data_IF_950420454263
#
_entry.id   IF_950420454263
#
_cell.length_a   1.000
_cell.length_b   1.000
_cell.length_c   1.000
_cell.angle_alpha   90.00
_cell.angle_beta   90.00
_cell.angle_gamma   90.00
#
_symmetry.space_group_name_H-M   'P 1'
#
loop_
_entity.id
_entity.type
_entity.pdbx_description
1 polymer ?
#
# COMPACT_ATOMS: atom_id res chain seq x y z
N UNK A 1 39.79 30.33 20.52
CA UNK A 1 39.15 29.13 21.18
C UNK A 1 37.43 28.74 21.65
N UNK A 2 36.86 29.68 20.78
CA UNK A 2 35.12 29.41 20.74
C UNK A 2 34.40 29.05 19.53
N UNK A 3 35.04 29.53 18.69
CA UNK A 3 34.24 29.26 16.85
C UNK A 3 33.96 28.09 16.47
N UNK A 4 35.16 27.34 17.45
CA UNK A 4 35.48 25.84 16.46
C UNK A 4 33.62 25.06 17.09
N UNK A 5 33.49 24.92 17.95
CA UNK A 5 32.55 24.07 18.62
C UNK A 5 30.75 24.69 18.08
N UNK A 6 30.78 25.72 17.55
CA UNK A 6 29.78 25.97 16.95
C UNK A 6 29.25 25.77 15.42
N UNK A 7 30.45 24.52 14.95
CA UNK A 7 30.40 23.85 13.52
C UNK A 7 29.50 22.92 13.47
N UNK A 8 29.71 22.24 14.83
CA UNK A 8 28.53 20.94 15.36
C UNK A 8 27.68 20.95 15.76
N UNK A 9 27.00 21.80 16.18
CA UNK A 9 25.49 22.24 16.92
C UNK A 9 24.60 23.02 15.94
N UNK A 10 23.56 22.16 15.53
CA UNK A 10 22.30 22.64 14.86
C UNK A 10 21.30 22.61 16.07
N UNK A 11 20.88 24.20 15.44
CA UNK A 11 19.26 24.43 15.54
C UNK A 11 18.32 23.47 15.16
N UNK A 12 17.38 23.69 15.92
CA UNK A 12 15.69 22.73 15.14
C UNK A 12 15.15 23.29 14.24
N UNK A 13 15.52 24.78 13.83
CA UNK A 13 15.47 25.15 12.60
C UNK A 13 16.44 24.98 11.43
N UNK A 14 17.45 24.86 11.79
CA UNK A 14 18.88 24.42 11.03
C UNK A 14 19.11 23.03 10.92
N UNK A 15 18.89 22.42 11.33
CA UNK A 15 18.68 20.71 11.73
C UNK A 15 17.57 20.14 10.90
N UNK A 16 16.30 20.74 10.88
CA UNK A 16 15.18 20.72 10.09
C UNK A 16 15.21 20.72 8.89
N UNK A 17 15.99 21.64 8.37
CA UNK A 17 15.92 22.72 7.18
C UNK A 17 16.77 21.17 6.74
N UNK A 18 18.17 21.43 6.97
CA UNK A 18 19.18 20.35 6.43
C UNK A 18 18.44 18.45 6.70
N UNK A 19 17.79 18.53 7.47
CA UNK A 19 17.30 17.16 7.70
C UNK A 19 15.68 16.46 7.09
N UNK A 20 15.29 17.82 6.48
CA UNK A 20 14.11 17.76 5.65
C UNK A 20 12.83 16.95 6.80
N UNK A 21 12.72 18.39 7.72
CA UNK A 21 12.05 17.72 9.15
C UNK A 21 11.24 19.08 9.63
N UNK A 22 10.04 18.86 10.12
CA UNK A 22 9.50 19.97 10.18
C UNK A 22 9.81 20.00 11.75
N UNK A 23 10.18 21.02 12.57
CA UNK A 23 10.40 21.11 13.90
C UNK A 23 9.25 21.00 14.41
N UNK A 24 7.94 20.57 14.13
CA UNK A 24 6.87 20.09 14.57
C UNK A 24 7.33 17.75 15.03
N UNK A 25 8.26 17.16 13.62
CA UNK A 25 8.15 16.53 13.77
C UNK A 25 9.76 15.91 14.75
N UNK A 26 10.05 17.15 14.73
CA UNK A 26 11.03 16.82 15.42
C UNK A 26 11.26 16.67 16.98
N UNK A 27 10.16 17.46 18.01
CA UNK A 27 9.75 17.74 18.92
C UNK A 27 9.02 16.17 18.72
N UNK A 28 7.86 15.80 18.09
CA UNK A 28 7.32 14.48 18.02
C UNK A 28 8.77 13.20 18.52
N UNK A 29 9.72 13.53 17.68
CA UNK A 29 10.61 12.66 17.56
C UNK A 29 11.57 12.32 19.01
N UNK A 30 11.64 13.68 19.51
CA UNK A 30 12.45 13.80 21.17
C UNK A 30 11.15 12.72 21.88
N UNK A 31 9.97 13.42 21.87
CA UNK A 31 9.25 12.99 22.81
C UNK A 31 9.33 11.34 22.57
N UNK A 32 8.92 10.58 21.39
CA UNK A 32 9.22 9.10 21.06
C UNK A 32 10.23 8.81 21.70
N UNK A 33 11.24 9.17 21.53
CA UNK A 33 12.44 8.76 21.35
C UNK A 33 13.39 8.28 20.62
N UNK A 34 12.87 8.78 19.07
CA UNK A 34 12.97 8.05 17.57
C UNK A 34 14.47 9.06 17.57
N UNK A 35 14.89 10.26 18.00
CA UNK A 35 15.43 11.52 17.48
C UNK A 35 15.88 12.30 18.61
N UNK A 36 16.31 12.25 19.83
CA UNK A 36 16.36 13.07 21.10
C UNK A 36 17.90 14.33 20.27
N UNK A 37 17.43 15.67 20.68
CA UNK A 37 18.46 16.37 21.02
C UNK A 37 19.62 16.24 21.56
N UNK A 38 20.80 16.96 20.94
CA UNK A 38 22.22 16.72 22.00
C UNK A 38 22.06 17.59 23.24
N UNK A 39 21.72 18.40 23.35
CA UNK A 39 21.51 19.40 24.13
C UNK A 39 19.91 20.24 24.29
N UNK A 40 19.69 20.55 25.53
CA UNK A 40 18.76 21.28 25.81
C UNK A 40 18.98 22.16 26.54
N UNK A 41 18.95 23.27 26.09
CA UNK A 41 19.23 24.91 26.66
C UNK A 41 18.32 25.10 28.48
N UNK A 42 18.84 24.72 29.22
CA UNK A 42 18.05 24.46 30.61
C UNK A 42 17.40 26.26 30.93
N UNK A 43 17.62 27.05 30.11
CA UNK A 43 17.58 28.20 30.63
C UNK A 43 16.37 28.63 29.84
N UNK A 44 16.39 28.50 28.06
CA UNK A 44 15.41 28.68 27.12
C UNK A 44 14.45 27.57 26.74
N UNK A 45 14.94 26.31 26.50
CA UNK A 45 14.58 25.19 26.57
C UNK A 45 15.09 24.93 25.35
N UNK A 46 15.54 25.39 24.37
CA UNK A 46 15.98 25.22 23.32
C UNK A 46 16.64 24.27 22.83
N UNK A 47 16.36 23.65 21.45
CA UNK A 47 17.03 22.19 21.51
C UNK A 47 18.07 22.65 20.27
N UNK A 48 19.17 22.03 20.62
CA UNK A 48 19.95 21.64 19.63
C UNK A 48 20.71 19.99 19.42
N UNK A 49 21.16 20.21 18.30
CA UNK A 49 21.07 18.72 17.42
C UNK A 49 22.65 18.84 17.07
N UNK A 50 23.54 17.22 16.81
CA UNK A 50 24.89 17.28 16.29
C UNK A 50 24.31 17.51 14.56
N UNK A 51 25.60 17.48 13.79
CA UNK A 51 25.42 17.54 12.30
C UNK A 51 25.07 15.54 12.22
N UNK A 52 25.80 15.03 12.93
CA UNK A 52 25.93 13.53 12.99
C UNK A 52 24.24 12.75 13.19
N UNK A 53 23.53 13.44 13.56
CA UNK A 53 22.32 13.26 13.64
C UNK A 53 21.58 13.74 12.50
N UNK A 54 21.66 13.76 11.36
CA UNK A 54 21.39 14.11 10.30
C UNK A 54 21.07 12.91 9.60
N UNK A 55 22.22 11.79 9.82
CA UNK A 55 22.33 10.12 9.34
C UNK A 55 20.88 9.26 9.99
N UNK A 56 20.61 9.99 11.31
CA UNK A 56 19.77 9.58 11.75
C UNK A 56 18.32 9.96 11.62
N UNK A 57 18.32 11.35 11.42
CA UNK A 57 17.14 11.87 10.18
C UNK A 57 16.94 11.32 8.84
N UNK A 58 17.60 11.00 8.37
CA UNK A 58 17.84 10.76 7.15
C UNK A 58 17.30 8.91 7.41
N UNK A 59 17.28 8.26 8.21
CA UNK A 59 16.56 6.87 8.09
C UNK A 59 15.25 7.31 8.93
N UNK A 60 15.10 7.97 9.70
CA UNK A 60 13.65 8.25 9.74
C UNK A 60 13.02 8.42 8.65
N UNK A 61 13.14 9.52 7.49
CA UNK A 61 13.11 10.14 6.17
C UNK A 61 12.46 8.42 5.56
N UNK A 62 13.44 7.93 5.38
CA UNK A 62 13.21 6.88 5.06
C UNK A 62 12.66 5.80 5.32
N UNK A 63 12.25 5.21 6.18
CA UNK A 63 11.65 4.35 6.99
C UNK A 63 9.99 5.34 7.36
N UNK A 64 9.81 6.27 7.12
CA UNK A 64 8.50 6.87 6.85
C UNK A 64 8.17 6.56 5.74
N UNK A 65 8.78 6.67 4.58
CA UNK A 65 8.95 6.67 3.12
C UNK A 65 7.80 4.99 2.77
N UNK A 66 8.45 4.21 3.93
CA UNK A 66 7.91 2.87 3.88
C UNK A 66 6.77 2.63 4.31
N UNK A 67 6.24 3.80 4.90
CA UNK A 67 4.31 3.87 5.48
C UNK A 67 4.78 2.88 6.76
N UNK A 68 6.60 3.22 7.79
CA UNK A 68 6.40 2.62 9.11
C UNK A 68 5.79 3.09 10.09
N UNK A 69 4.63 2.58 11.08
CA UNK A 69 4.56 2.82 12.02
C UNK A 69 5.69 3.55 12.77
N UNK A 70 5.47 4.60 13.79
CA UNK A 70 6.18 5.41 14.71
C UNK A 70 7.04 4.40 15.67
N UNK A 71 6.19 3.57 16.35
CA UNK A 71 6.97 2.54 17.36
C UNK A 71 7.34 1.47 16.50
N UNK A 72 7.49 0.84 15.00
CA UNK A 72 8.72 0.01 14.33
C UNK A 72 9.16 0.84 14.30
N UNK A 73 9.34 1.85 13.65
CA UNK A 73 10.65 3.01 13.74
C UNK A 73 11.25 3.28 15.05
N UNK A 74 11.22 2.95 16.02
CA UNK A 74 11.90 3.06 17.39
C UNK A 74 12.64 1.74 17.46
N UNK A 75 11.92 0.23 17.14
CA UNK A 75 12.74 -0.87 17.34
C UNK A 75 13.55 -0.60 16.28
N UNK A 76 13.38 -0.41 14.53
CA UNK A 76 14.16 -0.44 13.83
C UNK A 76 15.79 0.18 14.28
N UNK A 77 15.53 1.69 14.59
CA UNK A 77 16.43 2.82 14.91
C UNK A 77 17.14 2.58 16.08
N UNK A 78 16.76 1.68 17.37
CA UNK A 78 17.31 0.61 18.48
C UNK A 78 18.24 -0.22 18.19
N UNK A 79 18.03 -1.01 17.09
CA UNK A 79 19.27 -2.33 16.55
C UNK A 79 19.43 -1.54 15.18
N UNK A 80 19.60 -0.82 15.16
CA UNK A 80 20.38 -0.30 14.16
C UNK A 80 21.85 -0.82 14.20
N UNK A 81 23.03 -0.18 14.43
CA UNK A 81 24.02 -0.50 14.95
C UNK A 81 24.45 -1.71 15.75
N UNK A 82 23.61 -2.20 16.35
CA UNK A 82 23.95 -3.62 17.20
C UNK A 82 23.60 -4.86 16.51
N UNK A 83 22.22 -4.51 16.02
CA UNK A 83 21.22 -6.01 15.21
C UNK A 83 21.68 -5.86 13.52
N UNK A 84 22.05 -5.78 12.82
CA UNK A 84 21.68 -5.99 11.27
C UNK A 84 20.98 -6.46 10.85
N UNK A 85 21.26 -7.64 11.49
CA UNK A 85 19.75 -8.76 11.14
C UNK A 85 18.48 -8.46 11.50
N UNK A 86 18.32 -7.92 12.69
CA UNK A 86 16.73 -7.40 13.42
C UNK A 86 16.01 -6.78 11.98
N UNK A 87 17.40 -5.61 12.10
CA UNK A 87 16.84 -4.45 11.12
C UNK A 87 16.42 -4.72 10.14
N UNK A 88 17.33 -5.58 9.21
CA UNK A 88 16.34 -6.30 7.84
C UNK A 88 15.35 -6.97 7.63
N UNK A 89 15.68 -7.80 9.12
CA UNK A 89 14.41 -8.44 9.20
C UNK A 89 13.22 -7.69 9.28
N UNK A 90 12.89 -6.52 10.17
CA UNK A 90 11.95 -5.81 10.22
C UNK A 90 11.60 -4.86 8.92
N UNK A 91 12.74 -4.35 8.20
CA UNK A 91 12.41 -3.74 6.45
C UNK A 91 11.51 -5.03 5.72
N UNK A 92 11.74 -6.22 5.67
CA UNK A 92 11.76 -7.22 4.80
C UNK A 92 9.58 -7.59 5.41
N UNK A 93 9.80 -7.32 6.64
CA UNK A 93 8.13 -7.89 6.84
C UNK A 93 7.64 -5.98 6.62
N UNK A 94 7.88 -5.48 7.04
CA UNK A 94 7.19 -3.66 6.20
C UNK A 94 7.02 -3.53 5.08
N UNK A 95 8.18 -4.21 3.92
CA UNK A 95 7.76 -4.49 2.32
C UNK A 95 6.75 -5.57 2.03
N UNK A 96 6.35 -6.93 3.10
CA UNK A 96 5.48 -7.19 2.78
C UNK A 96 4.13 -7.10 3.19
N UNK A 97 4.07 -6.37 3.81
CA UNK A 97 2.57 -5.88 4.93
C UNK A 97 2.48 -4.46 3.58
N UNK A 98 3.41 -3.76 2.87
CA UNK A 98 2.97 -3.13 1.94
C UNK A 98 2.54 -3.36 1.31
N UNK A 99 3.07 -4.70 0.45
CA UNK A 99 2.79 -5.53 -1.10
C UNK A 99 1.04 -5.88 -0.93
N UNK A 100 0.81 -6.75 0.03
CA UNK A 100 -0.17 -7.23 0.21
C UNK A 100 -1.45 -5.90 0.69
N UNK A 101 -1.17 -4.92 1.44
CA UNK A 101 -1.81 -3.83 1.05
C UNK A 101 -2.80 -3.61 -0.45
N UNK A 102 -1.24 -3.50 -1.15
CA UNK A 102 -1.46 -2.96 -2.38
C UNK A 102 -1.77 -3.66 -3.46
N UNK A 103 -1.70 -5.30 -3.15
CA UNK A 103 -2.68 -6.48 -3.56
C UNK A 103 -3.87 -6.10 -3.27
N UNK A 104 -4.29 -6.03 -1.90
CA UNK A 104 -5.83 -5.76 -1.59
C UNK A 104 -6.78 -4.63 -2.01
N UNK A 105 -5.79 -3.46 -2.27
CA UNK A 105 -6.34 -2.29 -3.08
C UNK A 105 -6.44 -2.15 -4.13
N UNK A 106 -5.64 -3.18 -5.22
CA UNK A 106 -5.92 -3.09 -6.66
C UNK A 106 -6.97 -4.01 -7.23
N UNK A 107 -7.55 -4.68 -6.39
CA UNK A 107 -8.58 -6.07 -6.16
C UNK A 107 -9.51 -5.21 -6.20
N UNK A 108 -9.89 -4.61 -4.90
CA UNK A 108 -10.73 -3.51 -4.66
C UNK A 108 -11.16 -2.48 -5.87
N UNK A 109 -10.10 -1.56 -6.27
CA UNK A 109 -10.25 -0.67 -7.48
C UNK A 109 -10.86 -1.59 -8.73
N UNK A 110 -10.42 -3.09 -8.78
CA UNK A 110 -10.89 -3.76 -10.17
C UNK A 110 -12.31 -4.05 -9.84
N UNK A 111 -12.79 -4.65 -8.87
CA UNK A 111 -14.41 -4.49 -8.72
C UNK A 111 -15.11 -3.19 -8.85
N UNK A 112 -14.84 -2.42 -7.74
CA UNK A 112 -15.44 -1.23 -8.33
C UNK A 112 -15.55 -1.33 -9.89
N UNK A 113 -14.38 -1.06 -10.57
CA UNK A 113 -14.48 -0.87 -12.02
C UNK A 113 -15.40 -1.36 -13.10
N UNK A 114 -15.05 -2.82 -12.36
CA UNK A 114 -16.41 -3.69 -13.12
C UNK A 114 -17.95 -3.55 -12.70
N UNK A 115 -17.79 -2.80 -11.59
CA UNK A 115 -19.01 -2.46 -11.13
C UNK A 115 -19.82 -1.09 -11.75
N UNK A 116 -18.65 -0.22 -12.14
CA UNK A 116 -19.08 1.30 -12.77
C UNK A 116 -19.26 1.24 -14.59
N UNK A 117 -18.62 0.13 -14.77
CA UNK A 117 -19.31 -0.62 -16.48
C UNK A 117 -20.67 -0.38 -16.71
N UNK A 118 -21.29 0.38 -16.64
CA UNK A 118 -22.41 -0.27 -17.18
C UNK A 118 -22.55 -1.02 -18.51
N UNK A 119 -23.30 -2.30 -18.48
CA UNK A 119 -23.47 -3.13 -19.76
C UNK A 119 -22.19 -3.53 -19.87
N UNK A 120 -21.78 -4.80 -19.60
CA UNK A 120 -21.55 -5.89 -20.58
C UNK A 120 -22.19 -7.25 -20.78
N UNK A 121 -23.30 -7.08 -20.13
CA UNK A 121 -24.40 -7.47 -20.70
C UNK A 121 -25.93 -6.87 -21.67
N UNK A 122 -25.24 -6.03 -22.25
CA UNK A 122 -25.78 -5.34 -23.82
C UNK A 122 -24.64 -5.95 -24.84
N UNK A 123 -23.83 -6.88 -24.81
CA UNK A 123 -23.62 -7.79 -25.49
C UNK A 123 -24.29 -9.03 -26.50
N UNK A 124 -25.62 -8.72 -26.38
CA UNK A 124 -27.06 -9.76 -26.54
C UNK A 124 -28.07 -8.88 -26.64
N UNK A 125 -28.31 -8.21 -27.55
CA UNK A 125 -29.86 -7.24 -27.50
C UNK A 125 -30.47 -8.73 -28.13
N UNK A 126 -31.43 -9.42 -27.71
CA UNK A 126 -31.70 -10.50 -28.16
C UNK A 126 -33.15 -9.72 -28.29
N UNK A 127 -33.58 -9.08 -29.44
CA UNK A 127 -35.26 -8.85 -29.40
C UNK A 127 -35.71 -10.28 -29.27
N UNK A 128 -36.32 -10.08 -28.15
CA UNK A 128 -37.47 -11.84 -27.20
C UNK A 128 -38.94 -11.31 -28.48
N UNK A 129 -39.36 -11.90 -29.18
CA UNK A 129 -40.41 -11.26 -29.96
C UNK A 129 -41.39 -12.80 -29.54
N UNK A 130 -42.29 -11.93 -28.63
CA UNK A 130 -43.14 -13.58 -27.70
C UNK A 130 -44.16 -13.46 -29.24
N UNK A 131 -44.12 -15.01 -29.45
CA UNK A 131 -45.45 -15.50 -30.97
C UNK A 131 -45.85 -16.53 -30.09
N UNK A 132 -47.45 -15.99 -29.95
CA UNK A 132 -48.08 -17.28 -29.47
C UNK A 132 -48.39 -18.19 -30.86
N UNK A 133 -48.03 -19.42 -30.42
CA UNK A 133 -47.85 -20.52 -31.24
C UNK A 133 -49.25 -21.68 -30.80
N UNK A 134 -49.74 -21.71 -32.25
CA UNK A 134 -50.95 -23.31 -32.08
C UNK A 134 -49.93 -24.29 -31.33
N UNK A 135 -50.71 -25.49 -31.02
CA UNK A 135 -49.97 -26.66 -30.34
C UNK A 135 -49.86 -27.80 -31.62
N UNK A 136 -48.20 -27.54 -31.51
CA UNK A 136 -47.74 -28.81 -32.45
C UNK A 136 -46.71 -29.60 -32.10
N UNK A 137 -47.12 -30.97 -32.47
CA UNK A 137 -46.03 -31.56 -32.35
C UNK A 137 -44.54 -31.59 -32.83
N UNK A 138 -43.54 -31.95 -31.73
CA UNK A 138 -42.61 -31.54 -32.02
C UNK A 138 -41.78 -32.98 -30.87
N UNK A 139 -40.45 -33.28 -32.03
CA UNK A 139 -39.71 -33.80 -31.25
C UNK A 139 -38.43 -33.13 -30.93
N UNK A 140 -38.06 -33.74 -29.54
CA UNK A 140 -36.92 -32.62 -29.10
C UNK A 140 -35.56 -33.75 -28.04
N UNK A 141 -34.54 -33.23 -28.28
CA UNK A 141 -33.38 -33.77 -27.58
C UNK A 141 -33.15 -33.27 -26.63
N UNK A 142 -32.97 -33.80 -25.62
CA UNK A 142 -32.39 -32.93 -24.17
C UNK A 142 -31.19 -33.27 -23.53
N UNK A 143 -30.42 -32.39 -23.16
CA UNK A 143 -29.09 -32.83 -22.44
C UNK A 143 -28.86 -31.34 -21.06
N UNK A 144 -28.40 -32.55 -19.96
CA UNK A 144 -27.94 -31.46 -18.72
C UNK A 144 -26.43 -31.50 -19.03
N UNK A 145 -25.76 -29.98 -19.24
CA UNK A 145 -24.77 -29.51 -19.83
C UNK A 145 -23.94 -28.35 -18.97
N UNK A 146 -22.88 -28.13 -18.74
CA UNK A 146 -22.15 -26.73 -18.38
C UNK A 146 -21.70 -25.83 -19.72
N UNK A 147 -21.87 -24.04 -19.29
CA UNK A 147 -22.15 -23.63 -20.29
C UNK A 147 -21.06 -23.65 -21.49
N UNK A 148 -19.37 -23.79 -21.07
CA UNK A 148 -18.51 -24.30 -22.16
C UNK A 148 -18.77 -25.32 -22.86
N UNK A 149 -19.57 -26.18 -22.23
CA UNK A 149 -19.70 -27.73 -23.49
C UNK A 149 -21.07 -27.42 -24.37
N UNK A 150 -21.50 -26.36 -23.99
CA UNK A 150 -22.70 -25.46 -25.02
C UNK A 150 -22.80 -26.31 -26.48
N UNK A 151 -21.39 -25.07 -27.01
CA UNK A 151 -21.11 -25.32 -28.66
C UNK A 151 -20.99 -26.88 -28.99
N UNK A 152 -20.28 -27.75 -27.92
CA UNK A 152 -19.83 -28.68 -28.63
C UNK A 152 -20.82 -29.66 -28.94
N UNK A 153 -22.04 -29.85 -27.87
CA UNK A 153 -23.24 -30.29 -27.98
C UNK A 153 -24.40 -29.82 -28.98
N UNK A 154 -24.42 -28.99 -29.05
CA UNK A 154 -25.45 -28.55 -29.81
C UNK A 154 -25.59 -28.49 -30.92
N UNK A 155 -24.59 -28.18 -31.85
CA UNK A 155 -24.14 -28.92 -33.10
C UNK A 155 -24.49 -30.40 -33.67
N UNK A 156 -23.88 -31.44 -33.17
CA UNK A 156 -24.13 -32.55 -33.06
C UNK A 156 -25.67 -33.13 -32.41
N UNK A 157 -26.63 -32.24 -31.99
CA UNK A 157 -27.53 -32.73 -31.34
C UNK A 157 -28.78 -32.08 -32.11
N UNK A 158 -28.34 -31.29 -33.04
CA UNK A 158 -29.38 -30.50 -33.92
C UNK A 158 -29.54 -31.57 -35.46
N UNK A 159 -28.08 -31.97 -35.86
CA UNK A 159 -28.12 -33.10 -36.62
C UNK A 159 -28.62 -34.55 -36.73
N UNK A 160 -28.96 -34.76 -35.25
CA UNK A 160 -29.95 -36.17 -35.07
C UNK A 160 -31.32 -35.84 -35.05
N UNK A 161 -32.16 -34.50 -35.41
CA UNK A 161 -33.40 -34.38 -35.30
C UNK A 161 -33.57 -34.01 -37.01
N UNK A 162 -32.81 -34.24 -37.79
CA UNK A 162 -33.03 -34.34 -39.01
C UNK A 162 -32.21 -35.39 -39.65
#
# INVERSE_FOLDING_TARGET
MKEERLSEWLTIGEFGRRGQLSRKALRLYDERGLLRPARIDPDSGYRYYTREQLRVARRIRLLRLMEMPLEKMAIVLAAWDSDPQRVQHQLRLQVSVTEKQLAAVQLAARLLREELQPNKENVMSFTFTNQEVEKQMMVSIRRQITVPAFHEWIMPALQQLW
#
